data_IF_638042266836
#
_entry.id   IF_638042266836
#
_cell.length_a   1.000
_cell.length_b   1.000
_cell.length_c   1.000
_cell.angle_alpha   90.00
_cell.angle_beta   90.00
_cell.angle_gamma   90.00
#
_symmetry.space_group_name_H-M   'P 1'
#
loop_
_entity.id
_entity.type
_entity.pdbx_description
1 polymer ?
#
# COMPACT_ATOMS: atom_id res chain seq x y z
N UNK A 1 -2.94 -9.57 -10.70
CA UNK A 1 -3.57 -8.77 -10.45
C UNK A 1 -3.85 -8.72 -9.21
N UNK A 2 -3.78 -7.97 -8.03
CA UNK A 2 -4.26 -7.58 -6.83
C UNK A 2 -5.60 -6.56 -7.24
N UNK A 3 -6.54 -7.60 -6.60
CA UNK A 3 -8.03 -7.00 -6.30
C UNK A 3 -7.88 -5.62 -4.85
N UNK A 4 -8.04 -4.55 -4.82
CA UNK A 4 -8.26 -3.70 -4.13
C UNK A 4 -9.75 -4.09 -4.00
N UNK A 5 -10.12 -4.22 -2.85
CA UNK A 5 -11.67 -4.71 -3.21
C UNK A 5 -12.02 -3.22 -1.32
N UNK A 6 -12.40 -2.16 -2.28
CA UNK A 6 -13.70 -1.39 -1.44
C UNK A 6 -14.56 -1.49 -0.70
N UNK A 7 -14.38 -2.04 0.60
CA UNK A 7 -15.92 -2.07 0.89
C UNK A 7 -16.12 -1.02 1.48
N UNK A 8 -17.01 -0.45 1.50
CA UNK A 8 -18.13 0.92 2.30
C UNK A 8 -19.42 0.12 3.33
N UNK A 9 -19.49 0.39 4.28
CA UNK A 9 -20.26 0.27 5.40
C UNK A 9 -22.04 1.31 4.60
N UNK A 10 -22.83 -0.08 4.84
CA UNK A 10 -24.30 0.56 4.51
C UNK A 10 -24.49 1.39 5.54
N UNK A 11 -25.89 1.75 5.48
CA UNK A 11 -26.12 3.29 6.42
C UNK A 11 -27.21 2.02 7.34
N UNK A 12 -26.84 2.61 8.46
CA UNK A 12 -27.78 1.91 10.01
C UNK A 12 -29.41 1.62 10.10
N UNK A 13 -29.84 0.33 9.88
CA UNK A 13 -30.73 0.11 10.65
C UNK A 13 -30.90 -1.73 10.91
N UNK A 14 -30.80 -1.70 12.27
CA UNK A 14 -31.86 -3.36 12.62
C UNK A 14 -32.05 -4.38 11.89
N UNK A 15 -30.66 -5.45 12.12
CA UNK A 15 -31.59 -6.95 12.42
C UNK A 15 -30.23 -7.83 12.52
N UNK A 16 -30.25 -8.70 13.76
CA UNK A 16 -29.53 -9.35 14.27
C UNK A 16 -29.67 -10.91 13.20
N UNK A 17 -29.28 -11.73 12.62
CA UNK A 17 -28.77 -12.92 12.26
C UNK A 17 -27.95 -13.16 10.90
N UNK A 18 -26.89 -13.86 11.44
CA UNK A 18 -26.73 -15.13 10.44
C UNK A 18 -25.78 -15.37 9.32
N UNK A 19 -24.50 -15.89 9.56
CA UNK A 19 -24.39 -16.71 8.53
C UNK A 19 -22.81 -16.21 7.44
N UNK A 20 -21.66 -16.83 8.19
CA UNK A 20 -20.74 -17.64 7.22
C UNK A 20 -21.31 -17.90 5.61
N UNK A 21 -20.97 -17.56 4.56
CA UNK A 21 -20.30 -18.61 3.20
C UNK A 21 -19.70 -18.26 2.14
N UNK A 22 -18.32 -19.18 2.19
CA UNK A 22 -18.42 -18.94 0.60
C UNK A 22 -17.21 -17.65 -0.09
N UNK A 23 -16.13 -18.13 -0.04
CA UNK A 23 -15.14 -17.38 -0.74
C UNK A 23 -15.22 -18.66 -2.76
N UNK A 24 -14.91 -17.82 -3.78
CA UNK A 24 -15.04 -18.82 -4.86
C UNK A 24 -13.60 -18.23 -5.44
N UNK A 25 -13.10 -19.61 -5.97
CA UNK A 25 -12.42 -19.97 -7.12
C UNK A 25 -12.09 -19.22 -8.18
N UNK A 26 -10.83 -19.19 -8.47
CA UNK A 26 -10.60 -18.56 -9.97
C UNK A 26 -11.51 -19.13 -11.06
N UNK A 27 -11.97 -17.54 -11.60
CA UNK A 27 -12.56 -17.50 -13.15
C UNK A 27 -11.72 -17.08 -13.81
N UNK A 28 -11.46 -17.10 -14.92
CA UNK A 28 -10.84 -15.80 -16.47
C UNK A 28 -12.16 -15.79 -17.54
N UNK A 29 -12.74 -14.83 -17.33
CA UNK A 29 -13.64 -14.59 -18.90
C UNK A 29 -12.77 -13.63 -19.27
N UNK A 30 -12.33 -14.23 -20.65
CA UNK A 30 -12.07 -13.04 -21.96
C UNK A 30 -12.42 -12.28 -22.11
N UNK A 31 -13.53 -11.56 -21.93
CA UNK A 31 -14.76 -10.28 -23.07
C UNK A 31 -14.48 -9.16 -21.89
N UNK A 32 -13.46 -8.75 -21.70
CA UNK A 32 -12.98 -7.59 -21.12
C UNK A 32 -12.57 -6.37 -22.41
N UNK A 33 -13.32 -5.67 -23.22
CA UNK A 33 -13.00 -4.85 -23.82
C UNK A 33 -12.09 -3.73 -23.59
N UNK A 34 -11.08 -3.84 -23.46
CA UNK A 34 -10.07 -2.84 -22.50
C UNK A 34 -8.77 -2.63 -23.70
N UNK A 35 -9.08 -1.51 -24.44
CA UNK A 35 -7.84 0.11 -24.41
C UNK A 35 -7.68 0.54 -23.20
N UNK A 36 -6.96 -0.26 -22.04
CA UNK A 36 -6.86 0.20 -20.79
C UNK A 36 -6.71 -0.25 -19.55
N UNK A 37 -6.20 0.18 -18.57
CA UNK A 37 -5.42 -0.07 -17.30
C UNK A 37 -6.99 -0.23 -16.68
N UNK A 38 -7.83 -1.18 -15.92
CA UNK A 38 -9.30 -1.94 -15.37
C UNK A 38 -8.54 -2.05 -13.46
N UNK A 39 -9.73 -1.40 -12.94
CA UNK A 39 -10.16 -1.43 -11.64
C UNK A 39 -11.43 -1.99 -11.31
N UNK A 40 -11.43 -2.96 -10.39
CA UNK A 40 -12.17 -3.64 -10.10
C UNK A 40 -13.35 -4.18 -8.81
N UNK A 41 -14.25 -4.00 -8.51
CA UNK A 41 -15.10 -3.82 -7.42
C UNK A 41 -15.83 -5.30 -7.43
N UNK A 42 -15.82 -6.12 -6.13
CA UNK A 42 -16.44 -7.25 -6.11
C UNK A 42 -17.49 -7.30 -5.74
N UNK A 43 -18.91 -7.39 -6.31
CA UNK A 43 -20.21 -7.49 -5.80
C UNK A 43 -20.75 -8.51 -5.35
N UNK A 44 -21.70 -8.76 -4.71
CA UNK A 44 -22.53 -9.99 -3.86
C UNK A 44 -22.29 -11.18 -4.84
N UNK A 45 -21.78 -12.22 -4.66
CA UNK A 45 -21.92 -13.63 -5.65
C UNK A 45 -20.37 -13.40 -6.59
N UNK A 46 -19.28 -12.74 -6.27
CA UNK A 46 -18.06 -13.08 -6.36
C UNK A 46 -18.37 -12.35 -7.99
N UNK A 47 -18.62 -11.45 -8.38
CA UNK A 47 -18.52 -10.84 -9.47
C UNK A 47 -18.05 -9.83 -9.51
N UNK A 48 -17.28 -9.58 -10.69
CA UNK A 48 -15.95 -8.15 -10.70
C UNK A 48 -16.66 -7.14 -11.67
N UNK A 49 -16.98 -6.13 -11.31
CA UNK A 49 -17.15 -4.80 -11.80
C UNK A 49 -16.46 -3.91 -12.49
N UNK A 50 -15.77 -3.66 -13.52
CA UNK A 50 -15.14 -2.62 -13.74
C UNK A 50 -15.66 -1.17 -13.58
N UNK A 51 -14.35 -0.58 -13.13
CA UNK A 51 -14.67 0.51 -11.92
C UNK A 51 -13.60 2.22 -12.31
N UNK A 52 -12.94 1.58 -12.78
CA UNK A 52 -11.79 2.70 -13.46
C UNK A 52 -12.06 4.04 -13.41
N UNK A 53 -13.15 4.43 -14.44
CA UNK A 53 -13.30 5.56 -14.91
C UNK A 53 -13.97 6.26 -13.88
N UNK A 54 -15.14 5.31 -12.97
CA UNK A 54 -16.58 5.63 -12.10
C UNK A 54 -15.24 6.14 -10.39
N UNK A 55 -14.49 5.86 -10.52
CA UNK A 55 -13.38 5.85 -9.55
C UNK A 55 -12.65 6.74 -9.41
N UNK A 56 -12.37 7.10 -10.88
CA UNK A 56 -11.46 8.56 -10.98
C UNK A 56 -9.83 7.71 -11.81
N UNK A 57 -9.28 6.93 -11.62
CA UNK A 57 -8.40 6.17 -12.04
C UNK A 57 -8.65 6.12 -13.88
N UNK A 58 -8.33 7.60 -14.58
CA UNK A 58 -8.25 7.88 -15.69
C UNK A 58 -6.70 8.17 -16.53
N UNK A 59 -6.72 7.86 -17.63
CA UNK A 59 -5.52 8.17 -18.29
C UNK A 59 -4.03 7.51 -17.79
N UNK A 60 -4.10 6.18 -17.57
CA UNK A 60 -3.36 5.24 -17.18
C UNK A 60 -2.97 4.89 -18.76
N UNK A 61 -1.88 5.26 -19.01
CA UNK A 61 -1.47 4.58 -20.68
C UNK A 61 -0.30 3.93 -20.92
N UNK A 62 -0.24 2.44 -20.92
CA UNK A 62 0.38 1.56 -21.16
C UNK A 62 0.97 1.19 -19.54
N UNK A 63 0.21 0.74 -18.67
CA UNK A 63 1.58 0.98 -17.20
C UNK A 63 1.46 -0.54 -17.09
N UNK A 64 3.39 -0.93 -17.15
CA UNK A 64 3.77 -2.33 -16.80
C UNK A 64 4.14 -2.60 -15.36
N UNK A 65 4.48 -1.29 -14.95
CA UNK A 65 4.91 -1.12 -13.20
C UNK A 65 3.81 -0.79 -12.65
N UNK A 66 3.03 -1.63 -11.62
CA UNK A 66 2.38 -0.88 -10.77
C UNK A 66 2.54 -1.51 -9.43
N UNK A 67 2.12 -0.52 -8.45
CA UNK A 67 2.11 -0.94 -6.75
C UNK A 67 1.16 -0.19 -5.94
N UNK A 68 1.43 -0.91 -4.65
CA UNK A 68 0.17 0.29 -3.67
C UNK A 68 0.84 0.06 -2.85
N UNK A 69 0.44 1.58 -1.99
CA UNK A 69 0.98 1.82 -0.55
C UNK A 69 0.01 3.20 -0.13
N UNK A 70 0.77 3.48 1.50
CA UNK A 70 -0.23 4.78 2.39
C UNK A 70 0.69 5.72 2.25
N UNK A 71 0.25 6.42 1.07
CA UNK A 71 0.95 7.33 0.65
C UNK A 71 1.35 8.93 1.94
N UNK A 72 -0.21 8.72 2.31
CA UNK A 72 -0.44 9.74 3.10
C UNK A 72 -0.65 9.62 4.56
N UNK A 73 -1.01 8.37 4.73
CA UNK A 73 -0.59 7.72 6.83
C UNK A 73 -2.06 7.43 6.70
N UNK A 74 -3.16 7.86 5.99
CA UNK A 74 -4.79 8.09 6.34
C UNK A 74 -5.10 6.27 6.41
N UNK A 75 -4.28 5.21 6.13
CA UNK A 75 -5.20 3.70 6.22
C UNK A 75 -5.58 3.27 4.67
N UNK A 76 -5.68 4.01 4.04
CA UNK A 76 -6.12 3.75 2.76
C UNK A 76 -5.20 3.10 1.70
N UNK A 77 -4.91 2.34 0.94
CA UNK A 77 -3.89 2.29 -0.19
C UNK A 77 -4.30 3.06 -1.39
N UNK A 78 -2.94 3.51 -1.52
CA UNK A 78 -3.01 4.60 -3.09
C UNK A 78 -2.46 3.60 -4.32
N UNK A 79 -2.47 4.02 -5.06
CA UNK A 79 -1.24 3.33 -6.28
C UNK A 79 -0.29 4.12 -7.36
N UNK A 80 0.32 3.84 -7.43
CA UNK A 80 1.93 4.27 -8.36
C UNK A 80 1.49 3.01 -9.66
N UNK A 81 1.45 3.92 -10.91
CA UNK A 81 1.20 3.53 -11.86
C UNK A 81 2.99 3.63 -12.53
N UNK A 82 3.85 2.95 -13.06
CA UNK A 82 4.73 3.19 -13.90
C UNK A 82 4.52 2.63 -15.37
N UNK A 83 4.70 3.75 -16.16
CA UNK A 83 4.77 3.77 -17.81
C UNK A 83 5.95 2.12 -18.45
N UNK A 84 5.63 1.94 -19.24
CA UNK A 84 6.00 0.21 -19.74
C UNK A 84 6.89 0.76 -20.93
N UNK A 85 6.28 0.81 -22.08
CA UNK A 85 6.60 1.14 -23.63
C UNK A 85 5.60 2.37 -24.19
N UNK A 86 5.87 3.25 -23.89
CA UNK A 86 5.28 4.20 -24.41
C UNK A 86 5.75 4.61 -26.04
N UNK A 87 5.58 5.17 -26.86
CA UNK A 87 6.47 5.37 -28.36
C UNK A 87 7.40 7.15 -27.61
N UNK A 88 8.49 6.87 -27.93
CA UNK A 88 9.20 8.28 -27.77
C UNK A 88 8.85 9.22 -28.15
N UNK A 89 7.81 9.51 -28.95
CA UNK A 89 7.31 10.27 -29.40
C UNK A 89 6.10 11.24 -28.85
N UNK A 90 5.51 10.29 -28.09
CA UNK A 90 4.31 10.41 -26.75
C UNK A 90 5.33 10.91 -25.46
N UNK A 91 4.82 11.99 -24.78
CA UNK A 91 4.84 12.26 -23.51
C UNK A 91 3.98 11.25 -22.32
N UNK A 92 3.95 10.46 -22.29
CA UNK A 92 3.16 9.40 -20.96
C UNK A 92 3.72 9.55 -19.53
N UNK A 93 3.59 10.31 -18.55
CA UNK A 93 4.16 10.29 -17.54
C UNK A 93 3.54 9.16 -16.50
N UNK A 94 4.35 8.34 -15.78
CA UNK A 94 4.10 7.57 -14.97
C UNK A 94 2.96 8.26 -13.73
N UNK A 95 1.93 7.74 -13.22
CA UNK A 95 1.03 8.31 -12.84
C UNK A 95 1.04 7.77 -10.95
N UNK A 96 0.50 8.75 -9.97
CA UNK A 96 -0.27 8.23 -8.46
C UNK A 96 -1.50 8.89 -8.79
N UNK A 97 -1.83 7.71 -8.05
CA UNK A 97 -3.26 8.22 -7.26
C UNK A 97 -3.54 7.85 -6.01
N UNK A 98 -4.15 9.12 -5.53
CA UNK A 98 -4.51 8.81 -3.58
C UNK A 98 -5.89 8.45 -3.82
N UNK A 99 -6.43 7.42 -2.14
CA UNK A 99 -7.20 7.16 -2.43
C UNK A 99 -8.49 7.61 -1.30
N UNK A 100 -8.88 8.75 -1.66
CA UNK A 100 -9.28 9.45 -1.16
C UNK A 100 -11.08 9.00 0.40
N UNK A 101 -10.40 7.77 0.27
CA UNK A 101 -10.82 7.34 1.84
C UNK A 101 -12.27 5.83 1.03
N UNK A 102 -11.51 5.21 0.25
CA UNK A 102 -12.44 4.48 -0.31
C UNK A 102 -13.57 4.85 -1.65
N UNK A 103 -13.79 6.30 -1.62
CA UNK A 103 -14.59 7.11 -2.16
C UNK A 103 -14.07 7.04 -3.85
N UNK A 104 -12.93 7.53 -3.96
CA UNK A 104 -12.26 7.79 -5.43
C UNK A 104 -11.23 8.00 -4.94
N UNK A 105 -10.72 7.43 -6.56
CA UNK A 105 -8.95 8.03 -6.56
C UNK A 105 -8.33 9.32 -7.25
N UNK A 106 -7.65 9.95 -6.73
CA UNK A 106 -7.68 11.60 -6.97
C UNK A 106 -6.06 11.31 -7.40
N UNK A 107 -6.15 11.85 -9.06
CA UNK A 107 -4.21 12.19 -9.73
C UNK A 107 -3.75 12.89 -8.50
N UNK A 108 -2.47 12.49 -8.12
CA UNK A 108 -1.57 13.72 -7.38
C UNK A 108 -0.38 13.70 -7.99
N UNK A 109 -0.24 12.77 -9.26
CA UNK A 109 0.56 13.26 -10.25
C UNK A 109 2.22 14.13 -9.56
N UNK A 110 1.31 15.44 -10.40
CA UNK A 110 1.61 16.54 -10.29
C UNK A 110 2.12 17.08 -9.07
N UNK A 111 0.98 17.39 -8.44
CA UNK A 111 0.95 17.97 -7.07
C UNK A 111 1.83 16.93 -6.15
N UNK A 112 2.52 15.42 -6.49
CA UNK A 112 3.35 14.88 -5.27
C UNK A 112 4.67 15.05 -6.28
N UNK A 113 4.88 15.50 -7.32
CA UNK A 113 6.17 15.30 -8.02
C UNK A 113 6.97 14.41 -8.95
N UNK A 114 5.49 13.22 -8.70
CA UNK A 114 5.59 11.55 -8.95
C UNK A 114 5.70 11.51 -11.00
N UNK A 115 5.45 12.82 -11.50
CA UNK A 115 5.10 12.52 -13.45
C UNK A 115 7.04 12.11 -13.69
N UNK A 116 7.30 11.22 -13.82
CA UNK A 116 8.75 10.95 -14.57
C UNK A 116 8.02 10.52 -16.04
N UNK A 117 8.41 10.92 -17.33
CA UNK A 117 8.51 10.56 -18.61
C UNK A 117 8.98 9.16 -18.44
N UNK A 118 10.06 9.04 -18.05
CA UNK A 118 11.13 7.65 -18.35
C UNK A 118 10.27 6.81 -17.74
N UNK A 119 10.16 5.39 -18.38
CA UNK A 119 9.75 4.05 -18.11
C UNK A 119 10.06 3.52 -16.74
N UNK A 120 8.64 3.62 -15.93
CA UNK A 120 8.68 3.30 -14.40
C UNK A 120 8.38 1.55 -14.35
N UNK A 121 9.23 0.76 -14.04
CA UNK A 121 9.06 -0.71 -13.99
C UNK A 121 9.00 -1.15 -12.83
N UNK A 122 9.77 -1.17 -11.63
CA UNK A 122 10.12 -1.71 -10.50
C UNK A 122 9.68 -0.29 -9.47
N UNK A 123 8.58 -0.77 -8.95
CA UNK A 123 7.68 0.28 -7.51
C UNK A 123 7.71 -0.18 -6.37
N UNK A 124 8.23 0.14 -5.45
CA UNK A 124 8.59 -0.35 -4.44
C UNK A 124 8.31 0.75 -3.15
N UNK A 125 7.17 0.71 -2.20
CA UNK A 125 7.03 1.25 -1.06
C UNK A 125 7.30 0.80 -0.01
N UNK A 126 8.27 1.68 1.27
CA UNK A 126 8.68 1.12 2.19
C UNK A 126 9.00 2.84 2.98
N UNK A 127 9.12 2.63 4.53
CA UNK A 127 9.72 3.53 5.41
C UNK A 127 10.97 3.32 5.94
N UNK A 128 11.97 4.01 4.58
CA UNK A 128 13.15 4.02 4.39
C UNK A 128 13.91 4.06 5.54
N UNK A 129 13.48 5.12 6.11
CA UNK A 129 14.28 5.88 6.73
C UNK A 129 13.81 5.68 8.46
N UNK A 130 13.22 4.87 8.48
CA UNK A 130 12.33 4.70 9.83
C UNK A 130 11.76 5.88 10.64
N UNK A 131 10.83 6.91 9.69
CA UNK A 131 10.59 8.28 10.30
C UNK A 131 8.69 7.46 10.71
N UNK A 132 8.30 6.79 9.76
CA UNK A 132 7.01 6.15 10.05
C UNK A 132 5.80 6.59 8.74
N UNK A 133 6.67 7.37 7.93
CA UNK A 133 5.93 7.46 6.40
C UNK A 133 6.64 6.32 5.05
N UNK A 134 5.99 6.04 4.11
CA UNK A 134 6.19 5.95 3.24
C UNK A 134 6.75 6.18 2.49
N UNK A 135 8.22 5.82 1.80
CA UNK A 135 9.07 6.49 0.95
C UNK A 135 8.64 5.34 -0.55
N UNK A 136 9.17 5.84 -1.67
CA UNK A 136 8.54 5.86 -2.85
C UNK A 136 10.33 5.22 -3.39
N UNK A 137 10.73 4.25 -4.03
CA UNK A 137 11.97 3.54 -5.00
C UNK A 137 10.99 3.55 -6.01
N UNK A 138 11.42 3.78 -7.17
CA UNK A 138 11.18 3.84 -8.65
C UNK A 138 12.04 3.22 -9.40
N UNK A 139 12.39 2.08 -9.87
CA UNK A 139 13.59 1.87 -11.30
C UNK A 139 12.98 2.65 -11.89
N UNK A 140 13.78 3.79 -12.96
CA UNK A 140 13.28 4.17 -13.92
C UNK A 140 14.06 4.30 -15.21
N UNK A 141 13.88 4.59 -16.52
CA UNK A 141 14.70 3.82 -17.20
C UNK A 141 14.17 2.94 -18.16
N UNK A 142 15.04 2.47 -19.10
CA UNK A 142 15.14 1.26 -20.13
C UNK A 142 16.00 1.02 -20.93
N UNK A 143 15.69 -0.16 -21.91
CA UNK A 143 16.61 -0.75 -22.53
C UNK A 143 17.03 0.06 -23.99
N UNK A 144 16.80 1.56 -24.20
CA UNK A 144 17.35 2.18 -25.18
C UNK A 144 18.34 3.07 -24.55
N UNK A 145 19.35 3.11 -25.46
CA UNK A 145 20.54 4.39 -24.88
C UNK A 145 19.81 5.48 -24.69
N UNK A 146 18.47 5.86 -25.28
CA UNK A 146 18.13 7.56 -24.84
C UNK A 146 17.34 6.99 -23.44
N UNK A 147 16.95 6.51 -22.77
CA UNK A 147 16.54 6.11 -21.82
C UNK A 147 17.43 6.20 -20.27
N UNK A 148 18.39 6.08 -20.17
CA UNK A 148 19.53 6.11 -19.30
C UNK A 148 19.54 6.98 -17.95
N UNK A 149 18.11 7.01 -17.87
CA UNK A 149 17.56 7.94 -16.13
C UNK A 149 17.95 7.09 -15.29
N UNK A 150 18.38 7.81 -13.99
CA UNK A 150 18.51 7.00 -12.66
C UNK A 150 17.37 7.09 -12.10
N UNK A 151 18.06 5.83 -11.35
CA UNK A 151 16.48 4.93 -10.64
C UNK A 151 16.15 5.87 -9.46
N UNK A 152 14.66 6.78 -9.28
CA UNK A 152 14.59 7.77 -7.95
C UNK A 152 13.90 7.12 -6.89
N UNK A 153 14.51 7.97 -6.08
CA UNK A 153 13.79 7.74 -4.34
C UNK A 153 13.34 8.81 -3.91
N UNK A 154 11.74 8.94 -4.01
CA UNK A 154 10.70 10.26 -3.27
C UNK A 154 11.31 9.76 -1.51
N UNK A 155 11.46 10.31 -1.16
CA UNK A 155 11.57 10.49 0.25
C UNK A 155 10.24 11.53 0.76
N UNK A 156 9.10 10.76 1.15
CA UNK A 156 8.12 11.56 1.68
C UNK A 156 8.07 12.30 3.22
N UNK A 157 7.42 13.52 3.38
CA UNK A 157 8.23 14.45 4.24
C UNK A 157 7.05 14.11 5.45
N UNK A 158 6.31 12.87 5.56
CA UNK A 158 5.06 12.67 6.16
C UNK A 158 3.81 13.62 6.37
N UNK A 159 3.06 13.40 6.83
CA UNK A 159 1.18 14.04 6.82
C UNK A 159 0.89 14.63 7.95
N UNK A 160 1.54 14.28 8.76
CA UNK A 160 1.22 14.17 10.20
C UNK A 160 0.11 13.32 10.91
N UNK A 161 0.09 12.07 9.98
CA UNK A 161 -0.75 11.09 10.72
C UNK A 161 0.31 9.98 11.55
N UNK A 162 -0.74 9.60 12.44
CA UNK A 162 0.00 8.78 12.96
C UNK A 162 -0.04 7.28 12.37
N UNK A 163 0.65 6.08 12.64
CA UNK A 163 1.24 5.02 12.32
C UNK A 163 1.97 4.03 13.25
N UNK A 164 2.02 2.83 12.74
CA UNK A 164 1.92 1.39 13.52
C UNK A 164 2.66 0.37 12.04
N UNK A 165 4.24 -0.04 12.50
CA UNK A 165 5.47 -0.86 11.63
C UNK A 165 4.62 -2.58 12.04
N UNK A 166 4.18 -2.99 11.42
CA UNK A 166 4.45 -4.61 11.82
C UNK A 166 5.13 -5.83 11.47
N UNK A 167 6.24 -6.69 12.01
CA UNK A 167 6.66 -7.40 11.94
C UNK A 167 6.54 -8.77 12.09
N UNK A 168 5.92 -9.50 11.43
CA UNK A 168 5.64 -10.79 11.92
C UNK A 168 6.07 -12.01 11.28
N UNK A 169 6.48 -12.86 11.79
CA UNK A 169 7.48 -14.12 12.24
C UNK A 169 6.53 -15.73 12.08
N UNK A 170 5.99 -16.47 11.34
CA UNK A 170 5.52 -17.80 11.44
C UNK A 170 6.31 -18.72 11.90
N UNK A 171 6.15 -19.62 12.78
CA UNK A 171 5.94 -20.66 13.13
C UNK A 171 6.04 -22.08 13.08
N UNK A 172 4.34 -22.20 12.46
CA UNK A 172 4.05 -22.76 11.57
C UNK A 172 3.61 -22.78 10.35
N UNK A 173 3.18 -21.48 10.15
CA UNK A 173 2.98 -20.99 8.76
C UNK A 173 4.54 -20.62 8.28
N UNK A 174 4.39 -20.06 7.40
CA UNK A 174 6.02 -19.40 6.53
C UNK A 174 6.42 -18.92 7.73
N UNK A 175 7.84 -18.76 7.72
CA UNK A 175 9.12 -17.60 8.36
C UNK A 175 8.36 -16.18 8.42
N UNK A 176 8.11 -16.02 7.41
CA UNK A 176 7.79 -14.79 6.59
C UNK A 176 6.12 -14.12 6.70
N UNK A 177 5.81 -15.19 7.19
CA UNK A 177 4.54 -14.57 7.23
C UNK A 177 3.29 -14.49 6.42
N UNK A 178 3.77 -14.85 4.86
CA UNK A 178 3.04 -14.47 3.94
C UNK A 178 1.72 -14.93 3.99
N UNK A 179 0.82 -14.22 3.40
CA UNK A 179 -0.53 -14.02 2.92
C UNK A 179 -1.42 -14.17 4.37
N UNK A 180 -0.44 -13.49 5.68
CA UNK A 180 -1.30 -13.42 6.82
C UNK A 180 -2.21 -12.12 6.97
N UNK A 181 -3.07 -12.28 6.86
CA UNK A 181 -4.54 -11.35 7.06
C UNK A 181 -4.37 -10.65 8.14
N UNK A 182 -4.41 -8.83 8.63
CA UNK A 182 -4.07 -8.26 9.59
C UNK A 182 -5.29 -7.29 9.35
N UNK A 183 -5.91 -7.28 10.57
CA UNK A 183 -6.92 -6.02 11.02
C UNK A 183 -6.30 -5.78 12.34
N UNK A 184 -6.14 -4.21 11.77
CA UNK A 184 -5.65 -2.93 13.49
C UNK A 184 -6.69 -2.34 13.69
N UNK A 185 -7.26 -2.56 14.81
CA UNK A 185 -8.61 -1.48 14.96
C UNK A 185 -8.19 -0.48 16.06
N UNK A 186 -8.64 0.80 15.24
CA UNK A 186 -7.91 2.12 16.26
C UNK A 186 -9.35 2.82 16.34
N UNK A 187 -9.22 3.65 17.63
CA UNK A 187 -10.08 4.81 17.93
C UNK A 187 -9.27 6.31 16.80
N UNK A 188 -10.61 6.39 16.55
CA UNK A 188 -10.77 8.08 16.14
C UNK A 188 -11.26 9.09 16.67
N UNK A 189 -11.29 9.90 17.61
CA UNK A 189 -12.33 10.40 18.26
C UNK A 189 -13.26 9.90 19.03
N UNK A 190 -14.72 9.63 18.48
CA UNK A 190 -15.28 9.16 19.26
C UNK A 190 -15.38 7.74 18.38
N UNK A 191 -15.41 7.19 16.97
CA UNK A 191 -15.37 6.12 16.39
C UNK A 191 -14.30 5.29 16.39
N UNK A 192 -14.59 3.94 15.97
CA UNK A 192 -13.15 2.90 15.90
C UNK A 192 -13.49 2.70 14.08
N UNK A 193 -12.26 2.22 14.18
CA UNK A 193 -12.28 2.10 12.27
C UNK A 193 -11.21 0.84 12.80
N UNK A 194 -11.53 -0.51 11.83
CA UNK A 194 -10.60 -1.41 11.41
C UNK A 194 -9.67 -1.09 10.24
N UNK A 195 -8.61 -1.37 9.95
CA UNK A 195 -7.92 -0.67 9.02
C UNK A 195 -7.11 -2.32 8.32
N UNK A 196 -7.61 -3.24 7.26
CA UNK A 196 -7.15 -4.49 7.02
C UNK A 196 -5.99 -4.07 5.98
N UNK A 197 -5.15 -5.12 6.30
CA UNK A 197 -3.64 -5.52 5.60
C UNK A 197 -3.42 -7.25 5.03
N UNK A 198 -2.93 -7.56 4.08
CA UNK A 198 -2.64 -8.94 3.68
C UNK A 198 -1.05 -8.85 3.89
N UNK A 199 -0.36 -9.58 4.68
CA UNK A 199 0.56 -9.40 4.50
C UNK A 199 1.42 -10.37 2.98
N UNK A 200 2.07 -9.25 2.29
CA UNK A 200 2.75 -9.54 1.44
C UNK A 200 3.59 -8.06 0.40
N UNK A 201 4.71 -8.80 -0.44
CA UNK A 201 5.14 -7.49 -1.35
C UNK A 201 5.09 -6.86 -2.28
N UNK A 202 3.60 -7.20 -2.27
CA UNK A 202 3.18 -6.28 -3.80
C UNK A 202 3.62 -6.78 -5.05
N UNK A 203 2.85 -5.70 -5.97
CA UNK A 203 4.02 -5.66 -7.22
C UNK A 203 3.58 -6.28 -8.44
N UNK A 204 3.86 -5.57 -9.53
CA UNK A 204 4.57 -6.13 -10.81
C UNK A 204 5.78 -6.16 -10.94
N UNK A 205 6.40 -5.48 -11.00
CA UNK A 205 7.98 -5.96 -11.59
C UNK A 205 8.26 -5.21 -10.53
N UNK A 206 7.94 -5.17 -8.99
CA UNK A 206 8.84 -4.30 -8.41
C UNK A 206 8.36 -5.18 -6.61
N UNK A 207 8.66 -4.81 -5.77
CA UNK A 207 8.39 -5.46 -4.28
C UNK A 207 8.53 -4.37 -3.32
N UNK A 208 7.47 -3.92 -2.70
CA UNK A 208 7.42 -3.20 -1.53
C UNK A 208 7.98 -4.06 -0.23
N UNK A 209 8.08 -3.45 1.34
CA UNK A 209 8.77 -4.13 2.34
C UNK A 209 8.03 -5.07 2.53
N UNK A 210 8.76 -6.04 3.23
CA UNK A 210 7.89 -7.23 4.18
C UNK A 210 7.50 -6.78 5.40
N UNK A 211 7.58 -5.75 5.87
CA UNK A 211 6.88 -4.96 6.88
C UNK A 211 5.27 -4.56 7.39
N UNK A 212 4.61 -4.59 7.43
CA UNK A 212 3.27 -4.27 7.31
C UNK A 212 3.56 -2.30 7.78
N UNK A 213 3.72 -1.86 6.90
CA UNK A 213 4.21 0.00 7.78
C UNK A 213 2.35 0.54 6.91
N UNK A 214 2.28 1.01 8.23
CA UNK A 214 0.24 1.05 8.24
C UNK A 214 0.31 2.47 8.65
N UNK A 215 -0.02 3.35 7.86
CA UNK A 215 -1.04 4.67 8.72
C UNK A 215 -2.41 4.66 9.51
N UNK A 216 -2.28 4.83 10.36
CA UNK A 216 -3.32 4.70 10.96
C UNK A 216 -4.28 6.36 11.16
N UNK A 217 -4.00 7.50 10.51
CA UNK A 217 -4.79 8.61 9.91
C UNK A 217 -4.68 9.69 11.45
N UNK A 218 -5.65 9.63 12.25
CA UNK A 218 -5.64 11.04 13.02
C UNK A 218 -6.08 9.78 14.35
N UNK A 219 -5.68 8.38 14.34
CA UNK A 219 -6.22 7.39 15.33
C UNK A 219 -5.56 8.40 16.81
N UNK A 220 -6.46 8.47 18.18
CA UNK A 220 -5.84 8.40 19.60
C UNK A 220 -5.58 6.82 19.95
N UNK A 221 -5.68 6.11 19.17
CA UNK A 221 -5.77 4.44 20.22
C UNK A 221 -5.37 3.53 19.23
N UNK A 222 -4.58 2.20 19.54
CA UNK A 222 -4.87 1.47 18.91
C UNK A 222 -5.32 0.34 20.24
N UNK A 223 -6.44 -0.15 19.87
CA UNK A 223 -7.37 -1.37 20.25
C UNK A 223 -6.87 -2.55 20.41
N UNK A 224 -6.22 -3.14 19.35
CA UNK A 224 -6.10 -4.11 19.18
C UNK A 224 -5.37 -4.64 17.57
N UNK A 225 -4.54 -5.54 17.53
CA UNK A 225 -4.20 -6.27 16.15
C UNK A 225 -4.40 -7.13 16.24
N UNK A 226 -5.25 -8.17 14.82
CA UNK A 226 -5.60 -9.29 15.12
C UNK A 226 -4.58 -9.82 13.68
N UNK A 227 -4.12 -11.15 13.60
CA UNK A 227 -3.59 -11.79 12.50
C UNK A 227 -4.47 -13.01 12.59
N UNK A 228 -4.98 -13.16 11.59
CA UNK A 228 -5.20 -14.34 10.54
C UNK A 228 -4.22 -15.53 9.94
N UNK A 229 -3.66 -16.28 10.86
CA UNK A 229 -2.51 -17.63 10.12
C UNK A 229 -3.26 -18.33 9.16
N UNK A 230 -2.59 -18.43 8.25
CA UNK A 230 -2.49 -19.03 7.46
C UNK A 230 -2.85 -20.57 7.92
N UNK A 231 -2.08 -21.23 8.92
CA UNK A 231 -2.08 -22.70 8.91
C UNK A 231 -2.81 -22.27 10.24
N UNK A 232 -2.30 -22.06 11.62
CA UNK A 232 -2.60 -21.49 13.14
C UNK A 232 -3.69 -21.17 13.31
N UNK A 233 -4.66 -20.13 12.80
CA UNK A 233 -5.70 -19.47 12.70
C UNK A 233 -5.50 -18.27 13.40
N UNK A 234 -6.28 -17.87 14.57
CA UNK A 234 -6.88 -16.24 14.51
C UNK A 234 -6.10 -16.07 16.12
N UNK A 235 -5.07 -14.87 15.73
CA UNK A 235 -4.55 -14.48 17.09
C UNK A 235 -4.78 -12.98 17.62
N UNK A 236 -4.78 -12.59 18.77
CA UNK A 236 -5.29 -11.08 19.02
C UNK A 236 -4.47 -10.48 19.99
N UNK A 237 -3.92 -9.04 19.53
CA UNK A 237 -2.34 -8.63 20.41
C UNK A 237 -3.21 -7.14 21.20
N UNK A 238 -2.49 -6.80 22.30
CA UNK A 238 -3.05 -5.38 22.41
C UNK A 238 -1.73 -4.80 23.13
N UNK A 239 -1.49 -3.88 23.72
CA UNK A 239 -0.80 -2.99 24.04
C UNK A 239 0.09 -2.17 23.44
N UNK A 240 -0.39 -1.94 22.55
CA UNK A 240 0.34 -1.20 21.25
C UNK A 240 0.88 0.30 21.82
N UNK A 241 1.62 1.05 21.74
CA UNK A 241 1.98 2.50 21.68
C UNK A 241 1.67 2.63 19.80
N UNK A 242 1.39 4.00 19.99
CA UNK A 242 1.43 4.75 18.34
C UNK A 242 2.64 5.05 17.85
N UNK A 243 2.74 5.01 16.72
CA UNK A 243 3.99 5.75 15.93
C UNK A 243 5.14 5.11 16.61
N UNK A 244 5.15 3.24 16.07
CA UNK A 244 5.91 2.10 17.23
C UNK A 244 6.04 1.15 15.99
N UNK A 245 7.24 0.18 15.66
CA UNK A 245 7.66 -1.13 15.23
C UNK A 245 7.37 -1.98 16.40
N UNK A 246 6.71 -2.83 16.03
CA UNK A 246 6.35 -4.04 16.94
C UNK A 246 6.42 -5.84 16.03
N UNK A 247 7.30 -6.71 16.96
CA UNK A 247 6.95 -7.95 16.15
C UNK A 247 6.24 -8.30 16.67
N UNK A 248 5.01 -9.67 15.77
CA UNK A 248 3.72 -10.15 16.29
C UNK A 248 4.78 -11.38 15.89
N UNK A 249 4.80 -12.37 17.25
CA UNK A 249 5.13 -14.16 16.44
C UNK A 249 3.93 -15.11 16.97
N UNK A 250 4.04 -16.00 15.45
CA UNK A 250 2.49 -16.75 15.75
C UNK A 250 2.79 -17.94 16.49
N UNK A 251 1.56 -17.59 17.51
CA UNK A 251 1.46 -18.73 18.74
C UNK A 251 2.13 -17.76 20.14
N UNK A 252 2.35 -16.75 19.96
CA UNK A 252 2.63 -15.53 21.10
C UNK A 252 1.71 -15.05 21.37
N UNK A 253 1.41 -14.52 22.75
CA UNK A 253 0.18 -13.20 22.84
C UNK A 253 0.73 -12.43 22.74
N UNK A 254 1.85 -11.49 23.81
CA UNK A 254 2.17 -10.38 23.70
C UNK A 254 2.54 -9.68 21.97
N UNK A 255 2.56 -8.97 21.94
CA UNK A 255 3.65 -7.71 21.17
C UNK A 255 4.66 -7.49 21.61
N UNK A 256 6.13 -7.33 20.72
CA UNK A 256 7.41 -7.23 21.32
C UNK A 256 7.59 -5.47 20.67
N UNK A 257 7.82 -4.88 20.80
CA UNK A 257 8.24 -3.54 20.66
C UNK A 257 9.70 -3.62 20.37
N UNK A 258 9.55 -3.09 18.83
CA UNK A 258 11.37 -3.03 17.99
C UNK A 258 11.60 -1.87 17.91
N UNK A 259 13.17 -1.54 18.59
CA UNK A 259 13.66 0.12 18.81
C UNK A 259 14.48 0.21 17.29
N UNK A 260 13.29 1.41 16.92
CA UNK A 260 13.68 2.45 14.87
C UNK A 260 14.55 3.30 15.88
N UNK A 261 15.55 3.85 14.92
CA UNK A 261 16.06 5.02 14.77
C UNK A 261 15.82 5.80 13.94
N UNK A 262 15.24 6.82 13.70
CA UNK A 262 14.98 7.58 12.50
C UNK A 262 16.22 8.09 12.10
N UNK A 263 16.42 8.16 10.67
CA UNK A 263 17.86 9.01 10.16
C UNK A 263 17.22 9.97 9.14
N UNK A 264 17.85 10.92 7.98
CA UNK A 264 17.54 11.67 7.08
C UNK A 264 18.22 10.58 5.62
N UNK A 265 17.27 10.82 4.94
CA UNK A 265 18.26 10.61 3.49
C UNK A 265 18.87 12.01 2.91
N UNK A 266 19.99 11.48 2.04
CA UNK A 266 20.28 13.01 1.80
C UNK A 266 21.78 13.27 2.73
N UNK A 267 22.23 12.15 3.86
CA UNK A 267 23.55 12.74 4.08
C UNK A 267 24.92 12.63 3.56
N UNK A 268 25.07 13.72 2.54
CA UNK A 268 26.55 14.06 2.57
C UNK A 268 26.05 15.41 1.98
N UNK A 269 26.54 16.07 3.42
CA UNK A 269 26.82 17.56 3.23
C UNK A 269 28.20 17.85 2.42
N UNK A 270 27.55 18.88 1.38
CA UNK A 270 28.86 19.28 0.46
C UNK A 270 29.69 19.29 1.23
N UNK A 271 30.57 19.14 0.79
CA UNK A 271 32.43 19.35 1.48
C UNK A 271 32.25 20.90 1.41
N UNK A 272 32.86 21.35 3.06
CA UNK A 272 32.95 23.16 3.01
C UNK A 272 33.64 23.73 1.36
N UNK A 273 33.39 24.56 1.47
CA UNK A 273 33.80 25.73 0.16
C UNK A 273 35.35 25.53 0.45
N UNK A 274 36.36 25.01 -0.57
CA UNK A 274 37.52 25.34 -0.18
C UNK A 274 37.89 26.63 -0.27
N UNK A 275 38.84 26.80 0.45
CA UNK A 275 39.16 28.32 1.16
C UNK A 275 40.55 28.60 -0.34
N UNK A 276 39.97 29.01 -1.14
CA UNK A 276 40.95 29.26 -2.43
C UNK A 276 40.60 31.33 -2.19
#
# INVERSE_FOLDING_TARGET
MMVASISSPAPTAASRRACSKGWSRTIWDSRLPTRGSACTKTSGGGRFEEVSQKVGIRRTVLPMGANFGDLDGDGWLDAYFGTGQPDLATLVPNRVFRNAEGRRFEDVTTSGGFGHLQKGHGIAFGDIDHDGDQDIFVTVGGAYEGDGYANVLFENPGHGHRWLTLRLSGTRSSRDARHARVGIEVETGSESRTIHRVLGTGGSFGASSSQLEVGLGKASKVIAVTVDWPVSGRSRYQGFSLDRVYRLEEGQTDPTEVPTVPFKLGGVTAPPPSDE
#
